data_IF_899042535123
#
_entry.id   IF_899042535123
#
_cell.length_a   1.000
_cell.length_b   1.000
_cell.length_c   1.000
_cell.angle_alpha   90.00
_cell.angle_beta   90.00
_cell.angle_gamma   90.00
#
_symmetry.space_group_name_H-M   'P 1'
#
loop_
_entity.id
_entity.type
_entity.pdbx_description
1 polymer ?
#
# COMPACT_ATOMS: atom_id res chain seq x y z
N UNK A 1 -9.75 -1.08 6.27
CA UNK A 1 -11.27 -0.31 7.04
C UNK A 1 -10.87 -1.57 8.35
N UNK A 2 -10.84 -2.61 7.97
CA UNK A 2 -10.85 -3.44 9.65
C UNK A 2 -9.13 -3.75 10.34
N UNK A 3 -8.72 -3.80 9.17
CA UNK A 3 -6.65 -3.48 9.04
C UNK A 3 -6.50 -2.33 10.43
N UNK A 4 -7.15 -1.60 9.69
CA UNK A 4 -7.26 -0.08 10.28
C UNK A 4 -7.70 0.06 12.11
N UNK A 5 -8.82 -0.60 11.83
CA UNK A 5 -9.66 -1.01 12.89
C UNK A 5 -8.90 -1.46 14.49
N UNK A 6 -8.08 -2.77 13.89
CA UNK A 6 -7.16 -3.49 14.76
C UNK A 6 -5.80 -2.99 15.00
N UNK A 7 -5.44 -2.20 14.44
CA UNK A 7 -4.30 -1.52 14.18
C UNK A 7 -4.23 -0.50 15.24
N UNK A 8 -5.22 0.92 15.21
CA UNK A 8 -5.66 1.73 16.00
C UNK A 8 -6.33 1.05 17.53
N UNK A 9 -6.35 0.03 17.66
CA UNK A 9 -7.13 -0.60 18.88
C UNK A 9 -6.08 -0.35 19.43
N UNK A 10 -4.63 -0.45 19.61
CA UNK A 10 -3.66 -0.32 20.27
C UNK A 10 -3.26 1.47 21.35
N UNK A 11 -4.06 2.08 20.48
CA UNK A 11 -4.28 3.25 21.32
C UNK A 11 -5.44 3.71 21.62
N UNK A 12 -6.27 3.30 21.08
CA UNK A 12 -7.45 3.74 21.17
C UNK A 12 -8.49 3.25 20.93
N UNK A 13 -9.42 2.52 21.60
CA UNK A 13 -10.81 1.92 20.84
C UNK A 13 -11.58 2.38 19.87
N UNK A 14 -11.44 2.00 18.33
CA UNK A 14 -12.49 2.60 18.01
C UNK A 14 -13.62 1.74 17.02
N UNK A 15 -14.79 1.93 16.96
CA UNK A 15 -15.58 1.06 16.34
C UNK A 15 -15.69 1.07 14.45
N UNK A 16 -16.09 -0.18 14.38
CA UNK A 16 -15.63 -0.27 12.96
C UNK A 16 -16.36 0.83 11.57
N UNK A 17 -17.30 1.33 12.17
CA UNK A 17 -17.89 2.57 11.63
C UNK A 17 -16.46 3.66 11.53
N UNK A 18 -16.54 4.19 12.88
CA UNK A 18 -15.18 4.91 12.49
C UNK A 18 -13.88 4.77 11.83
N UNK A 19 -13.61 3.67 11.91
CA UNK A 19 -12.49 3.08 11.08
C UNK A 19 -12.57 3.10 9.64
N UNK A 20 -13.77 2.72 9.42
CA UNK A 20 -14.15 3.11 7.77
C UNK A 20 -14.39 4.70 7.52
N UNK A 21 -15.28 5.53 7.96
CA UNK A 21 -15.29 6.83 7.67
C UNK A 21 -13.85 7.53 7.62
N UNK A 22 -12.86 7.35 8.90
CA UNK A 22 -11.65 7.71 8.93
C UNK A 22 -10.53 7.07 7.48
N UNK A 23 -10.88 5.54 7.29
CA UNK A 23 -10.05 4.74 6.01
C UNK A 23 -10.29 6.07 4.75
N UNK A 24 -12.20 5.68 4.86
CA UNK A 24 -12.60 6.79 3.13
C UNK A 24 -12.17 8.25 2.72
N UNK A 25 -12.51 8.67 4.05
CA UNK A 25 -11.88 10.31 4.41
C UNK A 25 -10.41 10.37 3.98
N UNK A 26 -9.46 9.28 4.35
CA UNK A 26 -8.07 9.20 4.37
C UNK A 26 -7.78 8.55 2.72
N UNK A 27 -8.65 8.23 1.95
CA UNK A 27 -8.26 7.65 0.63
C UNK A 27 -8.79 8.67 -0.28
N UNK A 28 -10.05 9.69 -0.18
CA UNK A 28 -9.92 10.28 -0.79
C UNK A 28 -9.15 11.58 -0.68
N UNK A 29 -8.97 11.88 0.72
CA UNK A 29 -7.25 13.07 0.37
C UNK A 29 -6.40 12.65 0.26
N UNK A 30 -5.74 11.39 -0.06
CA UNK A 30 -4.33 10.61 -1.00
C UNK A 30 -5.09 11.49 -1.80
N UNK A 31 -5.98 11.55 -2.96
CA UNK A 31 -6.59 11.59 -4.26
C UNK A 31 -5.58 12.65 -5.13
N UNK A 32 -5.80 13.80 -3.69
CA UNK A 32 -5.23 15.09 -4.45
C UNK A 32 -3.93 15.01 -4.00
N UNK A 33 -3.08 14.66 -3.19
CA UNK A 33 -1.55 14.75 -2.55
C UNK A 33 -0.86 14.06 -3.22
N UNK A 34 0.17 14.10 -3.58
CA UNK A 34 1.48 13.17 -3.93
C UNK A 34 1.79 12.23 -2.79
N UNK A 35 2.27 11.23 -3.50
CA UNK A 35 2.28 9.74 -2.65
C UNK A 35 1.83 9.77 -1.58
N UNK A 36 -0.09 9.89 -1.36
CA UNK A 36 -0.61 9.26 -0.75
C UNK A 36 -0.05 10.50 0.43
N UNK A 37 0.03 11.61 0.96
CA UNK A 37 0.28 12.00 2.21
C UNK A 37 -0.88 12.17 2.86
N UNK A 38 -1.97 12.89 2.16
CA UNK A 38 -2.97 13.10 2.96
C UNK A 38 -3.66 11.80 3.49
N UNK A 39 -3.43 10.94 3.27
CA UNK A 39 -4.26 9.80 3.77
C UNK A 39 -3.37 9.81 5.54
N UNK A 40 -2.24 10.35 6.14
CA UNK A 40 -1.88 10.63 7.23
C UNK A 40 -2.14 11.61 7.61
N UNK A 41 -2.34 12.59 7.17
CA UNK A 41 -3.28 13.98 7.86
C UNK A 41 -4.77 13.96 7.81
N UNK A 42 -5.52 13.10 7.25
CA UNK A 42 -6.44 12.57 7.06
C UNK A 42 -7.30 12.10 8.62
N UNK A 43 -6.14 10.77 8.57
CA UNK A 43 -6.67 10.00 9.66
C UNK A 43 -6.13 10.90 11.18
N UNK A 44 -5.03 11.65 10.77
CA UNK A 44 -4.60 12.05 12.11
C UNK A 44 -5.49 13.24 12.58
N UNK A 45 -6.33 14.04 11.50
CA UNK A 45 -7.14 15.46 12.05
C UNK A 45 -8.48 14.44 12.85
N UNK A 46 -8.89 12.90 12.69
CA UNK A 46 -9.97 12.78 13.53
C UNK A 46 -9.47 12.47 14.90
N UNK A 47 -8.44 12.69 15.47
CA UNK A 47 -7.71 12.55 16.98
C UNK A 47 -6.98 13.56 17.20
N UNK A 48 -7.46 14.44 18.94
CA UNK A 48 -6.60 15.25 19.58
C UNK A 48 -5.36 15.11 19.27
N UNK A 49 -4.91 16.46 20.11
CA UNK A 49 -3.31 16.54 19.20
C UNK A 49 -2.02 15.59 19.64
N UNK A 50 -2.50 15.06 20.89
CA UNK A 50 -2.09 14.35 21.98
C UNK A 50 -1.52 12.99 21.00
N UNK A 51 -2.37 12.50 20.63
CA UNK A 51 -2.27 11.00 19.59
C UNK A 51 -1.94 11.01 18.36
N UNK A 52 -1.70 12.47 17.58
CA UNK A 52 -1.71 12.47 16.02
C UNK A 52 -0.11 11.79 16.00
N UNK A 53 0.78 12.19 16.45
CA UNK A 53 1.95 11.62 16.09
C UNK A 53 2.01 10.04 16.19
N UNK A 54 1.62 9.50 17.02
CA UNK A 54 1.22 7.82 17.05
C UNK A 54 0.08 7.37 16.23
N UNK A 55 -1.06 8.01 15.74
CA UNK A 55 -1.99 7.86 14.62
C UNK A 55 -0.71 8.06 13.27
N UNK A 56 -0.39 8.92 12.98
CA UNK A 56 0.73 8.97 11.43
C UNK A 56 1.19 8.03 11.73
N UNK A 57 2.44 6.78 12.98
CA UNK A 57 3.20 5.85 13.05
C UNK A 57 2.36 4.97 12.75
N UNK A 58 1.36 4.70 13.10
CA UNK A 58 0.60 3.07 12.86
C UNK A 58 0.11 2.94 11.15
N UNK A 59 -0.18 4.09 10.88
CA UNK A 59 -0.78 4.43 9.47
C UNK A 59 0.58 4.07 8.50
N UNK A 60 1.98 4.87 9.30
CA UNK A 60 2.70 4.22 8.60
C UNK A 60 3.27 2.90 8.34
N UNK A 61 3.30 2.10 9.46
CA UNK A 61 3.53 0.73 10.07
C UNK A 61 2.43 -0.08 8.94
N UNK A 62 0.87 0.48 8.77
CA UNK A 62 0.09 -0.36 8.10
C UNK A 62 0.70 -0.42 6.36
N UNK A 63 1.19 0.69 5.95
CA UNK A 63 1.81 1.17 4.84
C UNK A 63 3.00 0.17 4.66
N UNK A 64 3.53 -0.12 5.19
CA UNK A 64 5.33 -0.73 5.25
C UNK A 64 4.80 -2.35 5.63
N UNK A 65 3.71 -3.04 6.00
CA UNK A 65 3.18 -4.26 6.03
C UNK A 65 2.77 -4.19 4.68
N UNK A 66 2.35 -3.10 3.92
CA UNK A 66 1.53 -3.50 2.29
C UNK A 66 3.02 -3.53 1.67
N UNK A 67 3.72 -2.71 1.49
CA UNK A 67 4.97 -2.80 1.14
C UNK A 67 5.92 -4.09 1.00
N UNK A 68 5.51 -4.81 2.20
CA UNK A 68 6.67 -5.17 2.80
C UNK A 68 6.05 -6.81 1.84
N UNK A 69 4.65 -6.97 1.83
CA UNK A 69 3.68 -8.50 1.28
C UNK A 69 4.22 -7.78 -0.58
N UNK A 70 4.18 -6.96 -0.73
CA UNK A 70 3.94 -6.26 -2.61
C UNK A 70 5.66 -6.83 -2.70
N UNK A 71 6.63 -6.60 -2.11
CA UNK A 71 8.14 -6.94 -1.90
C UNK A 71 8.31 -8.67 -1.87
N UNK A 72 7.43 -8.99 -1.11
CA UNK A 72 7.94 -10.61 -1.16
C UNK A 72 7.25 -11.67 -2.51
N UNK A 73 6.09 -11.20 -2.67
CA UNK A 73 5.34 -11.49 -3.96
C UNK A 73 5.70 -10.95 -5.09
N UNK A 74 6.53 -10.29 -4.96
CA UNK A 74 7.21 -9.24 -6.48
C UNK A 74 8.32 -9.61 -6.95
N UNK A 75 9.62 -9.83 -6.28
CA UNK A 75 10.41 -10.51 -6.10
C UNK A 75 10.82 -11.92 -6.48
N UNK A 76 9.26 -12.66 -6.08
CA UNK A 76 9.64 -14.26 -6.45
C UNK A 76 8.45 -14.17 -7.78
N UNK A 77 7.50 -13.23 -8.01
CA UNK A 77 7.24 -13.10 -9.57
C UNK A 77 8.29 -12.52 -10.03
N UNK A 78 9.14 -11.97 -9.97
CA UNK A 78 9.87 -11.02 -11.39
C UNK A 78 11.41 -11.82 -11.29
N UNK A 79 11.74 -12.70 -10.22
CA UNK A 79 12.77 -13.69 -10.32
C UNK A 79 12.24 -14.78 -11.68
N UNK A 80 10.48 -15.36 -11.34
CA UNK A 80 10.42 -16.40 -12.45
C UNK A 80 10.04 -15.72 -13.90
N UNK A 81 9.87 -14.40 -13.98
CA UNK A 81 9.25 -13.84 -14.77
C UNK A 81 10.57 -13.66 -15.65
N UNK A 82 11.86 -12.88 -15.41
CA UNK A 82 12.87 -13.41 -16.03
C UNK A 82 13.59 -14.39 -16.30
N UNK A 83 13.17 -15.44 -15.40
CA UNK A 83 14.08 -16.80 -15.91
C UNK A 83 12.84 -17.37 -17.17
N UNK A 84 11.76 -16.77 -16.84
CA UNK A 84 10.90 -17.67 -17.88
C UNK A 84 11.18 -17.01 -19.44
N UNK A 85 10.91 -15.96 -19.58
CA UNK A 85 10.73 -14.67 -20.82
C UNK A 85 12.20 -14.37 -21.61
N UNK A 86 13.02 -14.65 -20.44
CA UNK A 86 14.74 -14.89 -20.98
C UNK A 86 15.54 -13.07 -21.69
N UNK A 87 15.01 -12.61 -20.67
CA UNK A 87 14.67 -10.95 -20.95
C UNK A 87 16.41 -10.69 -21.06
N UNK A 88 16.53 -10.21 -22.12
CA UNK A 88 18.36 -9.81 -22.32
C UNK A 88 18.42 -8.35 -21.47
N UNK A 89 17.75 -8.50 -20.36
CA UNK A 89 18.10 -7.63 -19.37
C UNK A 89 19.68 -8.00 -18.30
N UNK A 90 21.12 -7.78 -19.14
CA UNK A 90 22.05 -7.94 -18.36
C UNK A 90 21.93 -8.06 -16.64
N UNK A 91 22.03 -9.59 -16.71
CA UNK A 91 22.20 -10.21 -15.33
C UNK A 91 22.22 -9.34 -13.93
N UNK A 92 23.49 -8.47 -14.37
CA UNK A 92 24.30 -7.45 -13.85
C UNK A 92 23.26 -6.15 -13.70
N UNK A 93 22.21 -5.68 -14.40
CA UNK A 93 21.81 -4.94 -13.88
C UNK A 93 20.24 -5.04 -13.22
N UNK A 94 20.02 -6.57 -12.98
CA UNK A 94 18.71 -6.82 -12.67
C UNK A 94 19.05 -7.08 -11.35
N UNK A 95 20.23 -7.69 -11.01
CA UNK A 95 20.45 -8.13 -9.65
C UNK A 95 20.69 -6.60 -8.86
N UNK A 96 21.08 -5.80 -9.79
CA UNK A 96 21.64 -4.39 -8.99
C UNK A 96 20.22 -3.69 -8.40
N UNK A 97 19.46 -3.89 -9.29
CA UNK A 97 18.04 -2.77 -9.02
C UNK A 97 17.20 -3.72 -7.89
N UNK A 98 17.80 -5.07 -7.51
CA UNK A 98 17.06 -5.98 -6.70
C UNK A 98 18.05 -5.68 -4.94
N UNK A 99 19.06 -5.52 -5.47
CA UNK A 99 20.49 -5.31 -4.06
C UNK A 99 20.04 -3.46 -4.18
N UNK A 100 19.60 -2.78 -4.63
CA UNK A 100 19.22 -1.46 -4.50
C UNK A 100 17.74 -1.37 -3.95
N UNK A 101 16.77 -1.73 -4.09
CA UNK A 101 15.40 -1.57 -3.22
C UNK A 101 16.22 -2.60 -1.85
N UNK A 102 16.55 -3.68 -1.82
CA UNK A 102 16.68 -4.60 -0.51
C UNK A 102 17.94 -3.42 -0.13
N UNK A 103 18.83 -2.65 -0.52
CA UNK A 103 19.75 -1.59 0.26
C UNK A 103 18.82 -0.84 0.83
N UNK A 104 17.98 0.05 -0.11
CA UNK A 104 16.76 1.10 0.29
C UNK A 104 15.81 0.41 1.96
N UNK A 105 15.56 -0.77 1.39
CA UNK A 105 15.01 -1.46 2.28
C UNK A 105 15.94 -1.69 3.96
N UNK A 106 17.42 -1.85 4.03
CA UNK A 106 18.17 -2.20 4.84
C UNK A 106 18.60 -1.23 5.34
N UNK A 107 18.70 -0.10 4.51
CA UNK A 107 19.09 0.82 5.08
C UNK A 107 18.32 2.03 5.39
N UNK A 108 16.99 1.69 5.19
CA UNK A 108 15.78 2.02 6.42
C UNK A 108 15.81 1.21 7.24
N UNK A 109 15.35 -0.02 7.39
CA UNK A 109 15.88 -0.95 8.48
C UNK A 109 16.67 -0.85 9.40
N UNK A 110 18.38 -0.71 9.06
CA UNK A 110 19.16 0.09 10.38
C UNK A 110 19.25 1.24 10.30
N UNK A 111 19.02 2.34 9.18
CA UNK A 111 18.93 3.53 10.27
C UNK A 111 17.48 3.65 11.24
N UNK A 112 16.76 2.38 11.25
CA UNK A 112 15.33 2.29 12.22
C UNK A 112 16.61 1.99 13.40
N UNK A 113 17.45 1.15 13.16
CA UNK A 113 18.42 0.51 13.95
C UNK A 113 19.59 1.65 15.00
N UNK A 114 20.05 2.39 13.95
CA UNK A 114 21.02 3.60 14.42
C UNK A 114 20.24 4.60 14.92
N UNK A 115 19.80 5.08 16.18
CA UNK A 115 19.72 5.81 16.94
C UNK A 115 20.04 7.24 17.44
N UNK A 116 20.41 7.90 16.02
CA UNK A 116 21.10 9.41 15.80
C UNK A 116 20.82 10.08 15.17
N UNK A 117 19.77 10.11 14.17
CA UNK A 117 18.84 10.77 13.99
C UNK A 117 18.11 12.00 14.74
N UNK A 118 18.26 12.99 15.60
CA UNK A 118 17.53 13.75 16.33
C UNK A 118 16.91 14.86 15.22
N UNK A 119 15.63 14.27 14.74
CA UNK A 119 15.43 15.96 13.99
C UNK A 119 14.50 16.27 14.88
N UNK A 120 14.79 17.90 14.69
CA UNK A 120 13.89 18.59 15.79
C UNK A 120 12.44 17.93 16.09
N UNK A 121 12.16 17.38 17.10
CA UNK A 121 10.59 16.96 17.77
C UNK A 121 10.38 15.82 17.49
N UNK A 122 11.16 14.60 16.60
CA UNK A 122 11.17 12.81 16.35
C UNK A 122 12.07 12.88 17.39
N UNK A 123 11.87 12.45 17.94
CA UNK A 123 13.05 10.76 18.50
C UNK A 123 12.77 9.67 18.71
N UNK A 124 13.63 9.37 17.84
CA UNK A 124 13.57 7.58 17.10
C UNK A 124 13.32 6.44 18.04
N UNK A 125 14.35 7.00 19.18
CA UNK A 125 14.25 5.85 20.54
C UNK A 125 13.08 5.76 20.72
N UNK A 126 11.82 6.93 21.09
CA UNK A 126 10.29 7.07 21.39
C UNK A 126 9.44 6.17 20.44
N UNK A 127 10.18 6.26 19.32
CA UNK A 127 8.80 5.36 17.75
C UNK A 127 9.47 4.24 18.39
N UNK A 128 11.15 3.50 18.30
CA UNK A 128 11.32 2.21 18.94
C UNK A 128 10.53 1.26 19.69
N UNK A 129 10.68 1.84 20.93
CA UNK A 129 9.63 1.80 22.00
C UNK A 129 8.40 1.46 22.00
N UNK A 130 8.40 2.40 21.41
CA UNK A 130 6.06 2.24 21.03
C UNK A 130 5.81 1.33 20.02
N UNK A 131 6.57 0.57 18.90
CA UNK A 131 6.57 0.05 17.98
C UNK A 131 6.87 -1.60 18.57
N UNK A 132 8.36 -1.27 19.60
CA UNK A 132 8.47 -2.93 20.73
C UNK A 132 7.66 -2.91 21.43
N UNK A 133 6.84 -2.00 22.00
CA UNK A 133 5.79 -2.47 23.20
C UNK A 133 4.68 -3.04 22.68
N UNK A 134 4.15 -2.73 21.23
CA UNK A 134 3.06 -3.37 20.33
C UNK A 134 2.90 -4.89 20.40
N UNK A 135 2.30 -5.33 20.69
CA UNK A 135 1.81 -6.96 20.91
C UNK A 135 2.01 -7.06 19.61
N UNK A 136 2.67 -8.67 19.54
CA UNK A 136 3.11 -9.10 18.09
C UNK A 136 1.85 -9.50 17.55
N UNK A 137 1.20 -10.15 17.87
CA UNK A 137 -0.36 -10.48 17.94
C UNK A 137 -0.83 -9.83 16.96
N UNK A 138 -0.88 -8.43 16.97
CA UNK A 138 -1.61 -6.98 16.18
C UNK A 138 -0.19 -6.74 15.25
N UNK A 139 0.95 -6.73 14.96
CA UNK A 139 1.97 -6.67 13.93
C UNK A 139 1.75 -7.96 13.22
N UNK A 140 1.46 -9.02 13.53
CA UNK A 140 1.12 -10.36 12.49
C UNK A 140 -0.60 -9.90 11.77
N UNK A 141 -1.22 -9.41 13.00
CA UNK A 141 -2.59 -9.60 11.93
C UNK A 141 -2.38 -8.15 10.75
N UNK A 142 -1.76 -7.17 11.12
CA UNK A 142 -1.58 -6.08 10.38
C UNK A 142 -0.91 -6.62 9.07
N UNK A 143 0.26 -7.60 9.08
CA UNK A 143 0.96 -8.25 8.25
C UNK A 143 0.14 -8.96 7.16
N UNK A 144 -0.61 -10.19 7.71
CA UNK A 144 -1.61 -11.15 7.08
C UNK A 144 -3.08 -10.66 6.83
N UNK A 145 -3.62 -9.40 6.88
CA UNK A 145 -4.53 -8.54 6.46
C UNK A 145 -4.10 -7.74 4.93
N UNK A 146 -2.27 -7.48 4.78
CA UNK A 146 -1.69 -6.87 4.09
C UNK A 146 -1.61 -8.02 3.00
N UNK A 147 -0.97 -9.16 3.11
CA UNK A 147 -1.08 -10.44 2.20
C UNK A 147 -2.25 -10.54 1.95
N UNK A 148 -3.29 -11.08 2.40
CA UNK A 148 -4.90 -10.92 2.02
C UNK A 148 -5.51 -10.43 0.58
N UNK A 149 -5.18 -8.78 1.33
CA UNK A 149 -5.54 -7.71 0.54
C UNK A 149 -4.59 -7.56 -0.46
N UNK A 150 -3.29 -8.29 -0.96
CA UNK A 150 -2.80 -8.33 -2.48
C UNK A 150 -3.04 -9.49 -3.21
N UNK A 151 -3.48 -10.74 -2.30
CA UNK A 151 -4.03 -11.81 -3.35
C UNK A 151 -4.78 -11.33 -3.56
N UNK A 152 -6.23 -10.69 -2.81
CA UNK A 152 -7.43 -10.49 -3.64
C UNK A 152 -6.85 -9.32 -4.48
N UNK A 153 -6.43 -8.22 -4.66
CA UNK A 153 -6.67 -7.57 -5.95
C UNK A 153 -4.88 -8.29 -6.91
N UNK A 154 -4.31 -9.13 -6.87
CA UNK A 154 -3.62 -10.06 -7.51
C UNK A 154 -5.03 -10.94 -8.38
N UNK A 155 -5.69 -11.41 -7.79
CA UNK A 155 -6.45 -12.69 -8.50
C UNK A 155 -7.84 -11.79 -8.82
N UNK A 156 -8.49 -10.65 -8.76
CA UNK A 156 -8.79 -9.71 -9.46
C UNK A 156 -8.71 -9.23 -10.61
N UNK A 157 -7.12 -8.56 -11.06
CA UNK A 157 -6.57 -8.58 -11.66
C UNK A 157 -6.60 -9.59 -12.91
N UNK A 158 -6.61 -10.76 -12.45
CA UNK A 158 -6.46 -12.25 -13.00
C UNK A 158 -7.86 -12.67 -13.14
N UNK A 159 -8.85 -12.12 -12.46
CA UNK A 159 -10.05 -12.51 -12.79
C UNK A 159 -10.68 -11.87 -13.73
N UNK A 160 -10.42 -10.21 -14.15
CA UNK A 160 -10.44 -9.75 -15.06
C UNK A 160 -10.38 -10.43 -16.07
N UNK A 161 -8.92 -10.38 -16.54
CA UNK A 161 -8.18 -11.47 -17.97
C UNK A 161 -8.75 -12.36 -18.02
N UNK A 162 -9.52 -13.49 -17.10
CA UNK A 162 -10.37 -14.61 -17.22
C UNK A 162 -11.77 -13.96 -18.40
N UNK A 163 -12.57 -12.84 -17.81
CA UNK A 163 -13.19 -12.36 -18.25
C UNK A 163 -13.48 -11.16 -19.67
N UNK A 164 -11.91 -11.28 -19.64
CA UNK A 164 -11.34 -10.13 -20.99
C UNK A 164 -11.55 -11.28 -22.45
N UNK A 165 -11.46 -12.69 -21.81
CA UNK A 165 -11.17 -13.73 -22.80
C UNK A 165 -9.66 -14.30 -22.86
N UNK A 166 -8.86 -13.59 -22.25
CA UNK A 166 -7.00 -13.90 -22.15
C UNK A 166 -7.16 -15.96 -21.97
N UNK A 167 -6.70 -16.15 -22.65
CA UNK A 167 -6.22 -17.71 -22.11
C UNK A 167 -4.89 -17.60 -21.48
N UNK A 168 -4.57 -17.47 -20.63
CA UNK A 168 -3.54 -17.30 -19.51
C UNK A 168 -3.48 -18.21 -18.75
N UNK A 169 -2.78 -19.52 -18.70
CA UNK A 169 -2.75 -19.72 -17.39
C UNK A 169 -2.32 -18.97 -15.94
N UNK A 170 -3.12 -19.66 -14.77
CA UNK A 170 -2.86 -18.88 -13.26
C UNK A 170 -1.62 -18.53 -13.28
N UNK A 171 -0.49 -19.16 -13.01
CA UNK A 171 0.60 -19.01 -12.84
C UNK A 171 1.48 -17.97 -13.71
N UNK A 172 1.38 -18.28 -15.11
CA UNK A 172 2.00 -17.05 -16.15
C UNK A 172 0.90 -15.73 -15.91
N UNK A 173 -0.29 -15.66 -15.48
CA UNK A 173 -0.79 -14.42 -15.10
C UNK A 173 -0.11 -13.38 -13.79
N UNK A 174 -0.17 -14.52 -12.78
CA UNK A 174 0.39 -14.00 -11.31
C UNK A 174 1.67 -13.67 -11.75
N UNK A 175 2.46 -14.10 -12.40
CA UNK A 175 3.90 -14.20 -12.77
C UNK A 175 4.06 -12.49 -13.40
N UNK A 176 3.52 -12.06 -14.36
CA UNK A 176 3.53 -10.96 -14.52
C UNK A 176 2.43 -9.76 -14.06
N UNK A 177 1.23 -9.98 -13.04
CA UNK A 177 0.72 -9.18 -12.25
C UNK A 177 1.46 -9.29 -11.13
N UNK A 178 2.41 -10.05 -11.00
CA UNK A 178 3.42 -9.75 -9.27
C UNK A 178 4.40 -8.80 -9.59
N UNK A 179 4.83 -9.22 -10.69
CA UNK A 179 6.46 -8.15 -11.18
C UNK A 179 5.86 -6.87 -11.36
N UNK A 180 5.04 -6.67 -12.15
CA UNK A 180 3.96 -5.06 -12.44
C UNK A 180 3.38 -4.70 -11.25
N UNK A 181 3.18 -5.47 -9.95
CA UNK A 181 3.07 -4.21 -9.07
C UNK A 181 4.36 -3.88 -7.80
N UNK A 182 5.16 -4.57 -8.64
CA UNK A 182 7.17 -4.88 -7.74
C UNK A 182 7.33 -3.17 -8.71
N UNK A 183 7.15 -3.32 -9.81
CA UNK A 183 8.09 -2.14 -10.91
C UNK A 183 6.81 -1.03 -10.25
N UNK A 184 5.68 -1.11 -10.08
CA UNK A 184 4.64 -0.51 -10.02
C UNK A 184 5.00 0.95 -8.84
N UNK A 185 5.42 -0.26 -7.46
CA UNK A 185 5.63 0.06 -6.09
C UNK A 185 6.75 1.07 -6.07
N UNK A 186 7.79 1.13 -7.08
CA UNK A 186 9.39 1.58 -6.55
C UNK A 186 9.03 3.67 -7.31
N UNK A 187 7.87 3.41 -8.59
CA UNK A 187 7.33 4.87 -8.91
C UNK A 187 6.67 5.76 -8.20
N UNK A 188 7.10 6.85 -7.32
CA UNK A 188 6.65 7.50 -6.48
C UNK A 188 5.81 8.13 -7.52
N UNK A 189 4.25 8.49 -7.59
CA UNK A 189 3.45 8.96 -8.15
C UNK A 189 2.60 9.97 -7.70
N UNK A 190 1.81 11.05 -8.28
CA UNK A 190 0.93 11.19 -8.13
C UNK A 190 -0.91 10.53 -8.02
N UNK A 191 -1.66 10.19 -7.32
CA UNK A 191 -2.24 9.24 -7.49
C UNK A 191 -3.27 9.26 -9.03
N UNK A 192 -3.86 10.24 -9.23
CA UNK A 192 -4.08 10.47 -10.60
C UNK A 192 -3.16 9.81 -11.55
N UNK A 193 -1.95 10.42 -11.93
CA UNK A 193 -1.21 9.50 -12.11
C UNK A 193 -0.74 7.86 -12.58
N UNK A 194 -1.47 7.39 -11.51
CA UNK A 194 -1.18 6.15 -10.86
C UNK A 194 -1.51 4.68 -11.73
N UNK A 195 -2.54 5.35 -12.04
CA UNK A 195 -3.37 4.73 -13.50
C UNK A 195 -2.25 4.87 -14.40
N UNK A 196 -1.88 5.61 -15.03
CA UNK A 196 -0.96 5.81 -16.41
C UNK A 196 0.05 5.08 -16.21
N UNK A 197 0.69 5.05 -15.18
CA UNK A 197 2.14 4.93 -14.54
C UNK A 197 1.89 3.23 -14.64
N UNK A 198 1.01 2.59 -14.32
CA UNK A 198 0.39 1.19 -13.97
C UNK A 198 0.26 0.55 -15.31
N UNK A 199 -0.83 1.13 -16.31
CA UNK A 199 -1.00 1.17 -17.89
C UNK A 199 -0.23 0.56 -18.24
N UNK A 200 1.41 2.04 -18.55
CA UNK A 200 2.36 1.31 -19.14
C UNK A 200 3.11 0.39 -18.35
N UNK A 201 3.09 0.00 -17.14
CA UNK A 201 4.46 -0.54 -16.85
C UNK A 201 2.85 -2.69 -17.59
N UNK A 202 1.82 -2.21 -17.42
CA UNK A 202 1.02 -3.27 -17.79
C UNK A 202 1.35 -3.64 -18.98
N UNK A 203 1.08 -2.93 -19.62
CA UNK A 203 1.22 -2.85 -21.68
C UNK A 203 2.75 -3.69 -21.61
N UNK A 204 3.79 -2.71 -21.26
CA UNK A 204 5.29 -3.54 -21.60
C UNK A 204 5.29 -4.60 -21.71
N UNK A 205 4.68 -5.12 -19.87
CA UNK A 205 5.18 -6.89 -19.73
C UNK A 205 4.09 -7.70 -20.25
N UNK A 206 3.02 -7.33 -20.21
CA UNK A 206 2.02 -8.07 -21.42
C UNK A 206 2.05 -8.01 -22.98
N UNK A 207 2.72 -7.50 -23.00
CA UNK A 207 2.86 -7.34 -25.03
C UNK A 207 4.04 -8.52 -24.84
N UNK A 208 4.92 -8.75 -23.85
CA UNK A 208 5.55 -9.92 -24.19
C UNK A 208 5.06 -10.90 -24.28
N UNK A 209 3.82 -11.04 -23.53
CA UNK A 209 3.04 -12.98 -23.70
C UNK A 209 1.75 -12.73 -24.99
N UNK A 210 2.04 -11.23 -25.49
CA UNK A 210 0.97 -11.37 -26.98
C UNK A 210 -0.43 -10.90 -26.37
N UNK A 211 -0.68 -10.16 -25.37
CA UNK A 211 -1.97 -9.78 -24.92
C UNK A 211 -2.05 -8.74 -25.29
N UNK A 212 -3.31 -7.73 -26.48
CA UNK A 212 -3.82 -7.01 -26.46
C UNK A 212 -4.04 -6.02 -26.00
N UNK A 213 -2.74 -4.40 -26.33
CA UNK A 213 -2.86 -4.04 -25.47
C UNK A 213 -4.48 -3.08 -24.97
N UNK A 214 -5.25 -2.63 -25.92
CA UNK A 214 -6.63 -2.25 -25.17
C UNK A 214 -7.17 -2.91 -24.52
N UNK A 215 -7.51 -4.25 -24.11
CA UNK A 215 -7.89 -5.32 -23.26
C UNK A 215 -7.05 -4.67 -22.05
N UNK A 216 -5.43 -5.20 -22.45
CA UNK A 216 -4.91 -4.41 -20.72
C UNK A 216 -4.93 -3.23 -20.19
N UNK A 217 -5.15 -1.94 -21.03
CA UNK A 217 -5.67 -0.41 -20.69
C UNK A 217 -7.15 -0.82 -19.93
N UNK A 218 -7.91 -1.64 -20.67
CA UNK A 218 -9.42 -1.50 -19.96
C UNK A 218 -9.23 -2.30 -18.75
N UNK A 219 -8.42 -3.05 -18.63
CA UNK A 219 -8.45 -4.20 -17.38
C UNK A 219 -8.01 -3.43 -16.37
N UNK A 220 -6.91 -2.74 -16.69
CA UNK A 220 -6.17 -1.41 -15.17
C UNK A 220 -7.04 -0.15 -14.88
N UNK A 221 -7.81 -0.17 -16.33
CA UNK A 221 -8.60 1.37 -16.09
C UNK A 221 -9.70 0.51 -15.16
N UNK A 222 -10.53 -0.52 -15.14
CA UNK A 222 -11.20 -0.66 -14.56
C UNK A 222 -11.19 -1.19 -12.97
N UNK A 223 -9.36 -1.89 -13.28
CA UNK A 223 -9.05 -2.34 -11.20
C UNK A 223 -9.03 -1.15 -10.82
N UNK A 224 -8.49 0.34 -11.32
CA UNK A 224 -8.41 1.14 -10.74
C UNK A 224 -9.66 2.37 -10.46
N UNK A 225 -10.58 2.17 -10.95
CA UNK A 225 -11.89 2.44 -10.38
C UNK A 225 -12.57 1.73 -9.37
N UNK A 226 -12.92 0.55 -9.52
CA UNK A 226 -12.89 -0.34 -8.77
C UNK A 226 -12.71 -0.43 -7.15
N UNK A 227 -10.96 -0.33 -7.43
CA UNK A 227 -10.31 -0.32 -6.48
C UNK A 227 -10.10 1.33 -5.66
N UNK A 228 -10.44 2.05 -6.38
CA UNK A 228 -9.84 3.61 -5.52
C UNK A 228 -10.46 4.62 -5.93
N UNK A 229 -11.37 4.77 -7.13
CA UNK A 229 -12.34 5.87 -7.53
C UNK A 229 -13.48 5.71 -7.33
N UNK A 230 -14.32 4.30 -7.01
CA UNK A 230 -15.30 4.05 -6.19
C UNK A 230 -15.54 4.19 -4.74
N UNK A 231 -14.45 3.87 -4.14
CA UNK A 231 -14.68 4.30 -2.48
C UNK A 231 -14.10 5.19 -2.25
N UNK A 232 -13.19 6.14 -3.09
CA UNK A 232 -13.16 7.52 -2.71
C UNK A 232 -14.13 8.89 -3.71
N UNK A 233 -15.43 7.89 -4.30
CA UNK A 233 -16.53 8.98 -3.98
C UNK A 233 -17.25 8.83 -2.43
N UNK A 234 -17.28 7.88 -2.03
CA UNK A 234 -17.61 7.36 -1.11
C UNK A 234 -17.57 8.01 0.01
N UNK A 235 -15.95 7.80 -0.17
CA UNK A 235 -15.00 8.92 1.01
C UNK A 235 -15.11 10.68 1.23
N UNK A 236 -15.39 10.93 -0.05
CA UNK A 236 -15.97 12.21 -0.24
C UNK A 236 -17.11 12.91 0.67
N UNK A 237 -17.63 11.83 0.81
CA UNK A 237 -19.51 12.47 1.76
C UNK A 237 -18.64 12.91 3.05
N UNK A 238 -17.82 11.40 2.97
CA UNK A 238 -17.42 11.79 4.77
C UNK A 238 -16.36 13.05 5.23
N UNK A 239 -15.62 13.47 4.02
CA UNK A 239 -14.27 14.19 4.15
C UNK A 239 -15.88 15.99 4.20
N UNK A 240 -16.33 16.06 3.21
CA UNK A 240 -17.74 16.86 3.62
C UNK A 240 -18.53 17.16 4.83
N UNK A 241 -18.69 16.44 5.23
CA UNK A 241 -19.55 15.81 6.14
C UNK A 241 -18.13 16.10 7.75
N UNK A 242 -17.05 16.57 7.89
CA UNK A 242 -16.33 16.65 8.92
C UNK A 242 -16.57 17.62 9.59
N UNK A 243 -17.39 17.81 10.41
CA UNK A 243 -17.66 18.84 11.47
C UNK A 243 -16.38 18.11 12.72
N UNK A 244 -15.91 19.30 13.05
CA UNK A 244 -15.17 19.29 14.10
C UNK A 244 -15.22 19.07 15.42
N UNK A 245 -16.53 18.55 16.25
CA UNK A 245 -17.40 17.64 17.04
C UNK A 245 -17.08 16.39 16.93
N UNK A 246 -16.93 15.96 15.68
CA UNK A 246 -16.48 14.28 15.51
C UNK A 246 -15.04 13.22 16.30
N UNK A 247 -14.69 14.79 16.89
CA UNK A 247 -13.00 14.18 17.12
C UNK A 247 -13.21 13.08 18.28
N UNK A 248 -12.85 11.92 18.24
CA UNK A 248 -13.03 11.18 18.96
C UNK A 248 -13.26 11.68 20.61
N UNK A 249 -13.94 10.94 21.08
CA UNK A 249 -13.80 11.87 22.32
C UNK A 249 -13.09 11.36 23.23
N UNK A 250 -11.72 11.55 24.05
CA UNK A 250 -10.79 11.02 25.00
C UNK A 250 -11.16 10.27 26.20
N UNK A 251 -11.51 8.92 25.97
CA UNK A 251 -12.48 8.06 27.10
C UNK A 251 -10.85 7.67 27.18
N UNK A 252 -10.17 8.12 28.02
CA UNK A 252 -9.18 7.06 29.21
C UNK A 252 -9.51 7.56 30.26
N UNK A 253 -10.40 7.63 31.37
CA UNK A 253 -10.15 7.27 32.93
C UNK A 253 -8.46 7.08 33.06
N UNK A 254 -8.00 7.91 34.23
CA UNK A 254 -6.74 7.14 34.57
C UNK A 254 -6.37 5.88 34.78
#
# INVERSE_FOLDING_TARGET
>A
MHKWQKLVSFIKKISFYDALKQSLSALTASLITPNRIGDYAAKAVHYSKSFRKRIVLLNLLSHMAQMSATLIFGVIGFSLFASKYSMDLPYFKLGRMLALVLSIGLIAALGIKQNRIKIKGFEPSKIFEFIRKMPLKIHLTNFSFSVIRYLIFSYQFYFLLCIFGIDVSYLNAMMIITTMYLIASVIPTFFILDIVVKGSIALYLFDIVGVNNLTILCITLLMWILNFVFPSIIGSFYVLNFKSLNVVPDTQRE
#
